data_IF_466828446222
#
_entry.id   IF_466828446222
#
_cell.length_a   1.000
_cell.length_b   1.000
_cell.length_c   1.000
_cell.angle_alpha   90.00
_cell.angle_beta   90.00
_cell.angle_gamma   90.00
#
_symmetry.space_group_name_H-M   'P 1'
#
loop_
_entity.id
_entity.type
_entity.pdbx_description
1 polymer ?
#
# COMPACT_ATOMS: atom_id res chain seq x y z
N UNK A 1 -21.83 -11.96 -3.34
CA UNK A 1 -23.39 -12.69 -3.36
C UNK A 1 -23.15 -13.10 -1.95
N UNK A 2 -23.96 -13.48 -0.89
CA UNK A 2 -24.23 -13.52 0.36
C UNK A 2 -24.89 -14.61 1.12
N UNK A 3 -24.52 -15.00 1.55
CA UNK A 3 -24.98 -16.27 2.12
C UNK A 3 -25.64 -16.40 3.79
N UNK A 4 -26.57 -16.64 3.57
CA UNK A 4 -27.47 -16.50 5.28
C UNK A 4 -28.23 -17.78 5.62
N UNK A 5 -27.64 -18.78 6.61
CA UNK A 5 -28.13 -19.59 7.11
C UNK A 5 -29.27 -19.02 8.32
N UNK A 6 -30.37 -19.53 8.80
CA UNK A 6 -31.15 -18.64 9.81
C UNK A 6 -32.04 -19.70 9.99
N UNK A 7 -31.82 -19.53 11.95
CA UNK A 7 -32.59 -20.28 12.45
C UNK A 7 -33.65 -19.49 13.43
N UNK A 8 -35.03 -19.47 13.52
CA UNK A 8 -36.18 -18.52 14.32
C UNK A 8 -36.75 -19.38 15.52
N UNK A 9 -36.71 -18.91 17.10
CA UNK A 9 -37.14 -19.38 18.49
C UNK A 9 -38.20 -18.40 18.03
N UNK A 10 -39.51 -19.75 17.89
CA UNK A 10 -40.87 -19.16 18.65
C UNK A 10 -41.35 -19.94 19.54
N UNK A 11 -42.07 -19.23 20.65
CA UNK A 11 -43.09 -19.97 21.73
C UNK A 11 -43.89 -20.98 20.73
N UNK A 12 -44.49 -21.19 19.72
CA UNK A 12 -45.20 -21.88 18.84
C UNK A 12 -44.10 -23.56 18.81
N UNK A 13 -45.02 -24.16 18.11
CA UNK A 13 -44.78 -25.61 17.72
C UNK A 13 -43.78 -25.65 16.80
N UNK A 14 -42.48 -26.10 17.03
CA UNK A 14 -41.10 -25.82 15.76
C UNK A 14 -41.71 -26.56 14.59
N UNK A 15 -42.30 -27.37 14.86
CA UNK A 15 -42.18 -28.21 12.96
C UNK A 15 -43.55 -27.21 12.32
N UNK A 16 -44.35 -27.32 12.90
CA UNK A 16 -45.46 -26.00 12.08
C UNK A 16 -44.74 -25.16 11.63
N UNK A 17 -43.54 -24.11 12.35
CA UNK A 17 -43.27 -23.18 11.88
C UNK A 17 -42.41 -22.94 10.93
N UNK A 18 -41.57 -24.41 10.39
CA UNK A 18 -40.93 -24.90 9.59
C UNK A 18 -41.81 -24.79 8.36
N UNK A 19 -42.72 -25.70 8.54
CA UNK A 19 -43.39 -25.77 7.30
C UNK A 19 -44.00 -24.68 6.73
N UNK A 20 -44.62 -23.48 7.68
CA UNK A 20 -44.84 -22.24 6.80
C UNK A 20 -43.90 -21.31 6.66
N UNK A 21 -42.51 -21.28 7.18
CA UNK A 21 -41.75 -20.50 6.64
C UNK A 21 -41.18 -21.26 5.34
N UNK A 22 -41.26 -22.53 4.98
CA UNK A 22 -40.61 -23.05 3.49
C UNK A 22 -41.80 -22.35 2.38
N UNK A 23 -42.77 -22.42 2.80
CA UNK A 23 -43.88 -22.09 1.69
C UNK A 23 -43.95 -20.58 1.50
N UNK A 24 -43.51 -19.59 2.21
CA UNK A 24 -43.19 -18.49 2.02
C UNK A 24 -42.18 -17.22 2.04
N UNK A 25 -41.38 -18.02 1.73
CA UNK A 25 -40.21 -17.29 1.38
C UNK A 25 -40.91 -16.62 -0.39
N UNK A 26 -40.93 -15.21 -0.40
CA UNK A 26 -41.24 -15.25 -1.80
C UNK A 26 -40.34 -14.13 -2.45
N UNK A 27 -40.11 -14.16 -3.49
CA UNK A 27 -39.28 -12.71 -3.82
C UNK A 27 -37.93 -13.11 -4.28
N UNK A 28 -37.06 -13.54 -5.43
CA UNK A 28 -35.80 -13.74 -5.60
C UNK A 28 -34.77 -14.40 -5.85
N UNK A 29 -35.59 -15.88 -6.87
CA UNK A 29 -34.92 -16.69 -7.30
C UNK A 29 -33.60 -17.38 -6.49
N UNK A 30 -34.18 -18.32 -5.77
CA UNK A 30 -33.26 -19.76 -4.86
C UNK A 30 -34.23 -21.01 -5.14
N UNK A 31 -33.40 -21.92 -5.81
CA UNK A 31 -34.26 -23.25 -5.63
C UNK A 31 -33.66 -24.19 -4.26
N UNK A 32 -33.04 -23.60 -3.42
CA UNK A 32 -32.20 -24.60 -2.39
C UNK A 32 -31.99 -24.26 -0.75
N UNK A 33 -33.87 -23.98 -0.88
CA UNK A 33 -33.67 -24.01 1.05
C UNK A 33 -34.03 -25.72 1.24
N UNK A 34 -34.14 -26.66 0.29
CA UNK A 34 -34.55 -28.01 0.51
C UNK A 34 -33.54 -28.78 0.88
N UNK A 35 -32.10 -28.26 0.72
CA UNK A 35 -30.88 -29.08 1.45
C UNK A 35 -30.48 -28.61 2.71
N UNK A 36 -30.87 -27.49 3.18
CA UNK A 36 -29.86 -27.25 4.46
C UNK A 36 -28.61 -25.91 4.42
N UNK A 37 -28.84 -25.49 2.89
CA UNK A 37 -27.88 -24.62 2.42
C UNK A 37 -27.89 -23.37 2.25
N UNK A 38 -29.05 -22.96 3.41
CA UNK A 38 -29.10 -21.28 3.25
C UNK A 38 -29.65 -20.33 2.47
N UNK A 39 -30.08 -19.25 2.59
CA UNK A 39 -30.19 -18.28 1.35
C UNK A 39 -28.78 -17.67 0.74
N UNK A 40 -28.93 -17.74 -0.38
CA UNK A 40 -27.93 -16.59 -1.18
C UNK A 40 -28.35 -16.28 -1.94
N UNK A 41 -27.77 -15.24 -1.81
CA UNK A 41 -28.26 -13.86 -2.84
C UNK A 41 -27.87 -14.05 -4.11
N UNK A 42 -28.64 -13.31 -5.34
CA UNK A 42 -27.87 -13.31 -7.14
C UNK A 42 -26.88 -13.03 -6.99
N UNK A 43 -25.95 -13.34 -7.20
CA UNK A 43 -24.64 -12.64 -7.78
C UNK A 43 -24.91 -11.08 -8.06
N UNK A 44 -23.59 -10.31 -8.17
CA UNK A 44 -23.85 -9.12 -8.23
C UNK A 44 -24.88 -8.28 -8.01
N UNK A 45 -25.95 -8.97 -7.03
CA UNK A 45 -27.38 -7.77 -7.13
C UNK A 45 -26.37 -6.71 -6.56
N UNK A 46 -27.11 -5.41 -6.59
CA UNK A 46 -26.67 -4.37 -5.89
C UNK A 46 -27.25 -3.98 -4.87
N UNK A 47 -26.46 -3.24 -3.61
CA UNK A 47 -27.02 -2.65 -2.45
C UNK A 47 -27.81 -2.00 -2.54
N UNK A 48 -28.99 -1.90 -1.99
CA UNK A 48 -29.50 -2.92 -0.17
C UNK A 48 -30.09 -4.06 -0.74
N UNK A 49 -29.53 -5.38 -0.18
CA UNK A 49 -30.42 -6.67 -0.15
C UNK A 49 -31.01 -6.64 0.50
N UNK A 50 -32.42 -6.95 0.46
CA UNK A 50 -33.57 -7.36 1.46
C UNK A 50 -33.95 -8.82 1.05
N UNK A 51 -34.27 -9.36 2.26
CA UNK A 51 -34.57 -10.60 2.80
C UNK A 51 -35.94 -10.51 3.53
N UNK A 52 -37.13 -11.08 3.17
CA UNK A 52 -38.13 -10.92 4.15
C UNK A 52 -38.57 -12.57 3.89
N UNK A 53 -38.69 -13.06 5.61
CA UNK A 53 -39.11 -14.16 5.90
C UNK A 53 -40.57 -13.92 6.45
N UNK A 54 -41.60 -14.73 5.57
CA UNK A 54 -42.55 -14.34 6.13
C UNK A 54 -43.55 -16.08 6.99
N UNK A 55 -44.11 -15.54 7.78
CA UNK A 55 -44.76 -16.83 8.57
C UNK A 55 -46.40 -17.57 8.32
N UNK A 56 -46.80 -16.99 7.47
CA UNK A 56 -48.13 -17.11 7.04
C UNK A 56 -49.29 -16.66 8.34
N UNK A 57 -48.91 -16.89 9.43
CA UNK A 57 -49.71 -16.25 11.06
C UNK A 57 -49.10 -15.31 11.68
N UNK A 58 -49.40 -14.85 12.13
CA UNK A 58 -49.13 -13.83 13.39
C UNK A 58 -48.17 -15.01 14.36
N UNK A 59 -47.33 -14.97 14.86
CA UNK A 59 -45.68 -15.62 15.56
C UNK A 59 -45.27 -14.82 16.42
N UNK A 60 -45.06 -15.66 18.04
CA UNK A 60 -44.20 -14.60 18.72
C UNK A 60 -42.98 -15.21 18.50
N UNK A 61 -42.16 -14.27 17.74
CA UNK A 61 -40.64 -14.21 17.73
C UNK A 61 -39.68 -14.09 18.91
N UNK A 62 -39.43 -15.12 19.75
CA UNK A 62 -38.03 -14.43 20.65
C UNK A 62 -36.56 -13.64 20.43
N UNK A 63 -36.20 -14.62 19.05
CA UNK A 63 -34.68 -14.65 18.81
C UNK A 63 -34.53 -15.55 17.27
N UNK A 64 -33.60 -14.27 16.67
CA UNK A 64 -33.54 -14.96 15.22
C UNK A 64 -32.09 -15.42 15.34
N UNK A 65 -31.28 -15.92 15.02
CA UNK A 65 -29.74 -16.60 14.80
C UNK A 65 -29.81 -16.62 13.32
N UNK A 66 -28.98 -16.16 12.85
CA UNK A 66 -28.05 -15.70 11.50
C UNK A 66 -26.57 -16.28 11.21
N UNK A 67 -26.46 -17.33 10.83
CA UNK A 67 -24.95 -17.42 10.64
C UNK A 67 -24.57 -17.15 9.18
N UNK A 68 -23.75 -16.44 9.17
CA UNK A 68 -22.82 -15.87 7.57
C UNK A 68 -21.95 -17.03 7.12
N UNK A 69 -21.61 -17.39 6.32
CA UNK A 69 -20.48 -17.89 5.83
C UNK A 69 -19.10 -17.22 5.65
N UNK A 70 -17.92 -17.56 5.97
CA UNK A 70 -16.82 -17.27 6.60
C UNK A 70 -16.42 -16.31 5.57
N UNK A 71 -16.91 -16.02 4.50
CA UNK A 71 -16.08 -15.11 3.02
C UNK A 71 -17.79 -14.26 2.98
N UNK A 72 -18.42 -14.36 3.58
CA UNK A 72 -19.69 -13.32 3.14
C UNK A 72 -20.88 -12.91 4.17
N UNK A 73 -19.81 -12.08 4.94
CA UNK A 73 -20.71 -11.66 6.41
C UNK A 73 -20.44 -10.44 6.09
N UNK A 74 -21.85 -9.67 6.51
CA UNK A 74 -22.45 -8.38 5.98
C UNK A 74 -22.18 -7.35 7.43
N UNK A 75 -21.71 -6.32 7.18
CA UNK A 75 -21.22 -5.48 8.01
C UNK A 75 -22.09 -5.16 8.79
N UNK A 76 -23.57 -5.05 8.15
CA UNK A 76 -24.45 -3.98 8.79
C UNK A 76 -25.65 -4.91 8.39
N UNK A 77 -26.69 -4.95 9.34
CA UNK A 77 -27.99 -5.64 9.36
C UNK A 77 -28.95 -4.34 9.94
N UNK A 78 -30.22 -4.15 8.94
CA UNK A 78 -31.21 -3.23 9.18
C UNK A 78 -32.60 -4.74 9.88
N UNK A 79 -32.78 -4.51 10.66
CA UNK A 79 -34.13 -5.56 11.12
C UNK A 79 -35.11 -4.62 11.11
N UNK A 80 -36.28 -5.20 10.42
CA UNK A 80 -37.84 -5.03 10.54
C UNK A 80 -38.83 -5.81 10.64
N UNK A 81 -39.99 -5.53 11.52
CA UNK A 81 -40.59 -6.33 11.38
C UNK A 81 -42.26 -6.48 11.14
N UNK A 82 -42.80 -6.93 10.36
CA UNK A 82 -44.18 -6.74 10.37
C UNK A 82 -45.02 -7.60 10.99
N UNK A 83 -46.40 -7.07 11.83
CA UNK A 83 -47.32 -7.13 12.10
C UNK A 83 -48.99 -7.27 11.97
N UNK A 84 -49.63 -7.49 11.89
CA UNK A 84 -51.28 -7.90 11.20
C UNK A 84 -51.48 -6.16 10.50
N UNK A 85 -51.80 -6.30 9.38
CA UNK A 85 -52.06 -5.02 8.83
C UNK A 85 -51.13 -4.01 9.21
N UNK A 86 -50.38 -4.26 9.34
CA UNK A 86 -49.28 -2.59 9.59
C UNK A 86 -48.24 -2.81 8.82
N UNK A 87 -47.71 -1.57 8.33
CA UNK A 87 -46.04 -1.36 8.42
C UNK A 87 -44.85 -2.18 8.51
N UNK A 88 -43.81 -2.26 7.98
CA UNK A 88 -42.73 -2.82 8.89
C UNK A 88 -41.76 -1.66 9.83
N UNK A 89 -42.16 -1.82 10.71
CA UNK A 89 -41.74 -1.62 12.11
C UNK A 89 -40.29 -1.99 12.31
N UNK A 90 -39.05 -0.77 12.37
CA UNK A 90 -38.04 -0.82 12.48
C UNK A 90 -37.49 -1.33 14.13
N UNK A 91 -36.79 -2.06 13.90
CA UNK A 91 -36.52 -2.60 15.40
C UNK A 91 -34.73 -2.62 15.67
N UNK A 92 -34.14 -2.50 14.58
CA UNK A 92 -32.54 -1.92 15.36
C UNK A 92 -31.42 -2.23 13.97
N UNK A 93 -30.70 -2.18 14.46
CA UNK A 93 -29.36 -2.56 13.76
C UNK A 93 -28.55 -3.87 14.22
N UNK A 94 -28.15 -4.73 13.66
CA UNK A 94 -27.35 -5.97 13.93
C UNK A 94 -25.48 -5.93 13.34
N UNK A 95 -25.04 -5.34 14.37
CA UNK A 95 -22.98 -5.43 13.29
C UNK A 95 -22.72 -6.78 13.17
N UNK A 96 -22.21 -7.05 12.50
CA UNK A 96 -21.06 -8.69 12.67
C UNK A 96 -19.91 -8.07 12.98
N UNK A 97 -19.17 -9.32 13.47
CA UNK A 97 -18.16 -8.93 13.19
C UNK A 97 -17.11 -9.39 12.54
N UNK A 98 -15.98 -8.53 11.89
CA UNK A 98 -15.27 -8.62 10.95
C UNK A 98 -14.48 -9.85 11.13
N UNK A 99 -14.22 -11.26 10.21
CA UNK A 99 -13.60 -12.62 10.51
C UNK A 99 -12.34 -12.49 9.96
N UNK A 100 -11.92 -11.42 9.95
CA UNK A 100 -10.18 -10.61 9.93
C UNK A 100 -9.31 -11.45 11.08
N UNK A 101 -9.90 -11.72 11.83
CA UNK A 101 -9.34 -11.85 13.18
C UNK A 101 -8.97 -13.39 12.93
N UNK A 102 -9.57 -14.27 12.69
CA UNK A 102 -9.68 -15.43 12.63
C UNK A 102 -9.43 -16.05 10.79
N UNK A 103 -8.83 -15.15 9.93
CA UNK A 103 -8.27 -15.58 8.65
C UNK A 103 -9.28 -15.93 7.88
N UNK A 104 -11.00 -15.17 7.93
CA UNK A 104 -11.97 -15.77 7.16
C UNK A 104 -12.28 -17.14 7.13
N UNK A 105 -11.81 -18.24 8.22
CA UNK A 105 -12.23 -19.64 8.26
C UNK A 105 -13.38 -19.69 9.20
N UNK A 106 -13.39 -19.23 10.26
CA UNK A 106 -14.83 -19.44 10.78
C UNK A 106 -16.54 -18.55 10.40
N UNK A 107 -17.34 -19.39 10.63
CA UNK A 107 -18.62 -18.78 10.79
C UNK A 107 -18.89 -17.66 11.63
N UNK A 108 -19.84 -16.40 11.44
CA UNK A 108 -20.31 -16.03 12.18
C UNK A 108 -21.46 -15.86 12.34
N UNK A 109 -22.20 -16.33 13.49
CA UNK A 109 -23.03 -16.60 14.44
C UNK A 109 -23.65 -15.20 14.95
N UNK A 110 -24.65 -14.40 14.33
CA UNK A 110 -25.76 -13.48 15.07
C UNK A 110 -26.83 -13.42 15.72
N UNK A 111 -26.91 -13.55 16.89
CA UNK A 111 -28.58 -13.85 17.77
C UNK A 111 -28.79 -12.45 18.13
N UNK A 112 -29.95 -11.97 17.51
CA UNK A 112 -31.29 -11.18 17.95
C UNK A 112 -32.30 -11.26 18.36
N UNK A 113 -32.84 -10.73 19.72
CA UNK A 113 -33.63 -10.80 20.27
C UNK A 113 -35.02 -9.70 19.84
N UNK A 114 -36.27 -10.44 19.65
CA UNK A 114 -36.77 -10.02 19.23
C UNK A 114 -38.16 -9.46 19.98
N UNK A 115 -38.56 -10.61 20.70
CA UNK A 115 -39.89 -10.82 22.09
C UNK A 115 -40.71 -9.88 21.62
N UNK A 116 -41.74 -10.20 20.36
CA UNK A 116 -42.66 -9.27 19.77
C UNK A 116 -43.26 -10.27 18.96
N UNK A 117 -44.38 -9.93 18.61
CA UNK A 117 -45.55 -10.51 17.84
C UNK A 117 -45.16 -10.27 16.53
N UNK A 118 -45.12 -10.98 15.61
CA UNK A 118 -44.98 -10.52 14.23
C UNK A 118 -45.37 -11.43 12.70
N UNK A 119 -46.13 -11.15 11.77
CA UNK A 119 -46.10 -11.57 10.43
C UNK A 119 -45.14 -12.04 9.56
N UNK A 120 -43.90 -11.21 9.13
CA UNK A 120 -43.00 -11.37 8.90
C UNK A 120 -41.99 -10.83 9.69
N UNK A 121 -40.40 -10.80 9.16
CA UNK A 121 -39.21 -10.04 9.27
C UNK A 121 -38.06 -9.69 7.97
N UNK A 122 -38.05 -8.65 8.20
CA UNK A 122 -37.37 -7.84 7.23
C UNK A 122 -35.70 -7.99 7.09
N UNK A 123 -35.02 -8.69 6.77
CA UNK A 123 -33.68 -8.73 6.77
C UNK A 123 -33.14 -7.77 5.69
N UNK A 124 -32.79 -6.50 6.25
CA UNK A 124 -31.98 -5.61 5.19
C UNK A 124 -30.69 -5.23 5.10
N UNK A 125 -29.56 -6.07 4.29
CA UNK A 125 -27.75 -5.69 4.09
C UNK A 125 -27.96 -4.65 3.74
N UNK A 126 -27.36 -3.72 5.12
CA UNK A 126 -27.19 -2.22 4.42
C UNK A 126 -25.65 -2.26 3.86
N UNK A 127 -25.80 -1.34 3.20
CA UNK A 127 -24.46 -1.14 2.19
C UNK A 127 -22.75 -1.50 2.78
N UNK A 128 -22.19 -2.07 1.95
CA UNK A 128 -20.53 -2.00 2.25
C UNK A 128 -20.46 -0.72 2.36
N UNK A 129 -20.14 0.22 3.01
CA UNK A 129 -19.25 1.42 3.29
C UNK A 129 -18.84 2.56 2.11
N UNK A 130 -19.69 2.78 1.54
CA UNK A 130 -19.87 3.63 0.40
C UNK A 130 -18.21 4.57 0.14
N UNK A 131 -17.83 4.37 -0.16
CA UNK A 131 -16.03 4.41 -0.55
C UNK A 131 -16.60 6.18 -1.46
N UNK A 132 -16.75 7.20 0.03
CA UNK A 132 -16.33 8.57 -0.51
C UNK A 132 -15.39 8.76 -1.49
N UNK A 133 -15.43 9.10 -2.92
CA UNK A 133 -14.20 9.41 -2.83
C UNK A 133 -14.15 11.06 -3.02
N UNK A 134 -12.75 11.66 -3.11
CA UNK A 134 -12.58 13.39 -4.04
C UNK A 134 -12.14 13.07 -5.29
N UNK A 135 -12.65 14.34 -5.66
CA UNK A 135 -12.33 14.35 -7.14
C UNK A 135 -11.46 13.85 -7.73
N UNK A 136 -9.96 13.80 -7.08
CA UNK A 136 -8.47 13.20 -7.41
C UNK A 136 -8.96 11.97 -7.94
N UNK A 137 -9.01 11.22 -6.75
CA UNK A 137 -9.68 9.75 -6.75
C UNK A 137 -10.48 9.20 -7.41
N UNK A 138 -11.84 9.77 -7.82
CA UNK A 138 -12.17 9.40 -8.58
C UNK A 138 -11.85 9.55 -10.26
N UNK A 139 -11.01 10.45 -10.63
CA UNK A 139 -10.97 9.87 -11.84
C UNK A 139 -9.40 9.05 -12.47
N UNK A 140 -8.87 8.73 -11.09
CA UNK A 140 -7.90 7.59 -11.12
C UNK A 140 -9.11 6.29 -11.06
N UNK A 141 -9.82 5.91 -10.43
CA UNK A 141 -11.23 4.72 -10.42
C UNK A 141 -11.76 5.18 -11.86
N UNK A 142 -12.04 6.29 -12.43
CA UNK A 142 -12.53 6.30 -13.34
C UNK A 142 -11.70 5.26 -14.37
N UNK A 143 -10.32 5.76 -14.73
CA UNK A 143 -9.23 5.44 -15.52
C UNK A 143 -9.59 3.73 -15.10
N UNK A 144 -9.43 3.45 -13.73
CA UNK A 144 -9.24 1.97 -13.30
C UNK A 144 -9.91 0.83 -13.55
N UNK A 145 -11.50 1.39 -13.22
CA UNK A 145 -13.03 0.73 -14.24
C UNK A 145 -12.76 0.52 -15.30
N UNK A 146 -12.19 1.60 -16.20
CA UNK A 146 -11.66 0.70 -17.56
C UNK A 146 -11.72 -0.49 -17.85
N UNK A 147 -10.53 -1.44 -16.87
CA UNK A 147 -10.19 -2.62 -16.84
C UNK A 147 -9.80 -3.67 -15.58
N UNK A 148 -10.70 -2.91 -14.65
CA UNK A 148 -10.88 -3.78 -13.36
C UNK A 148 -12.29 -4.07 -13.08
N UNK A 149 -12.63 -4.88 -12.24
CA UNK A 149 -14.02 -4.95 -11.93
C UNK A 149 -14.36 -3.80 -10.70
N UNK A 150 -15.56 -3.00 -10.37
CA UNK A 150 -16.03 -2.20 -9.51
C UNK A 150 -15.59 -2.77 -8.04
N UNK A 151 -15.91 -3.67 -7.55
CA UNK A 151 -15.57 -4.78 -6.35
C UNK A 151 -13.89 -5.09 -6.13
N UNK A 152 -13.11 -5.22 -7.49
CA UNK A 152 -11.68 -4.96 -7.06
C UNK A 152 -10.75 -3.48 -6.86
N UNK A 153 -11.53 -2.38 -6.86
CA UNK A 153 -10.83 -1.51 -7.18
C UNK A 153 -11.38 -0.92 -6.24
N UNK A 154 -12.80 -0.31 -5.87
CA UNK A 154 -13.37 0.56 -4.76
C UNK A 154 -12.84 0.13 -3.44
N UNK A 155 -12.51 -0.93 -3.07
CA UNK A 155 -11.69 -1.62 -1.81
C UNK A 155 -10.18 -0.83 -1.34
N UNK A 156 -9.73 -1.00 -2.62
CA UNK A 156 -8.36 0.48 -2.38
C UNK A 156 -8.66 2.02 -2.19
N UNK A 157 -9.59 1.99 -2.11
CA UNK A 157 -10.22 3.34 -1.74
C UNK A 157 -10.83 3.74 -0.45
N UNK A 158 -10.77 2.63 0.46
CA UNK A 158 -11.61 2.43 1.96
C UNK A 158 -10.68 3.00 2.63
N UNK A 159 -11.68 3.86 3.68
CA UNK A 159 -11.05 4.15 5.12
C UNK A 159 -10.23 3.04 5.58
N UNK A 160 -10.87 2.30 5.43
CA UNK A 160 -10.26 0.88 6.27
C UNK A 160 -8.87 0.27 5.88
N UNK A 161 -7.28 0.57 6.62
CA UNK A 161 -6.48 -0.03 6.05
C UNK A 161 -6.26 -1.46 5.53
N UNK A 162 -7.23 -2.28 6.51
CA UNK A 162 -6.69 -3.84 5.93
C UNK A 162 -7.38 -4.02 4.91
N UNK A 163 -8.91 -3.25 4.56
CA UNK A 163 -9.64 -3.48 2.94
C UNK A 163 -8.34 -2.75 1.91
N UNK A 164 -7.57 -2.33 1.98
CA UNK A 164 -7.00 -1.98 0.85
C UNK A 164 -5.78 -2.61 1.34
N UNK A 165 -5.14 -3.07 2.22
CA UNK A 165 -4.00 -4.10 2.03
C UNK A 165 -4.44 -5.27 1.65
N UNK A 166 -6.18 -5.88 1.54
CA UNK A 166 -6.52 -7.35 1.64
C UNK A 166 -6.78 -7.16 -0.04
N UNK A 167 -7.10 -6.18 -0.68
CA UNK A 167 -7.44 -5.55 -2.08
C UNK A 167 -5.87 -5.40 -3.08
N UNK A 168 -4.66 -4.76 -2.27
CA UNK A 168 -3.57 -4.77 -3.16
C UNK A 168 -3.05 -6.53 -3.43
N UNK A 169 -3.27 -7.24 -2.44
CA UNK A 169 -2.93 -8.46 -2.38
C UNK A 169 -3.76 -9.22 -3.53
N UNK A 170 -4.82 -9.38 -3.45
CA UNK A 170 -5.72 -10.04 -4.30
C UNK A 170 -5.24 -9.37 -6.33
N UNK A 171 -5.03 -8.28 -6.33
CA UNK A 171 -4.74 -7.77 -7.20
C UNK A 171 -2.75 -8.42 -7.67
N UNK A 172 -2.06 -8.28 -6.90
CA UNK A 172 -1.06 -8.40 -7.03
C UNK A 172 -1.08 -10.01 -7.12
N UNK A 173 -2.07 -10.41 -6.67
CA UNK A 173 -1.98 -12.42 -7.15
C UNK A 173 -2.52 -12.69 -8.32
N UNK A 174 -3.71 -11.75 -9.19
CA UNK A 174 -3.82 -11.83 -10.55
C UNK A 174 -3.11 -10.83 -11.15
N UNK A 175 -1.87 -10.03 -10.80
CA UNK A 175 -0.63 -9.41 -11.87
C UNK A 175 -0.07 -10.98 -12.12
N UNK A 176 0.26 -11.33 -11.15
CA UNK A 176 1.56 -12.89 -10.69
C UNK A 176 1.05 -13.93 -11.36
N UNK A 177 -0.13 -14.16 -11.86
CA UNK A 177 -0.65 -15.36 -12.53
C UNK A 177 -0.53 -15.14 -13.91
N UNK A 178 -0.53 -14.05 -13.75
CA UNK A 178 -0.44 -13.99 -15.62
C UNK A 178 -1.27 -14.12 -16.69
N UNK A 179 -2.63 -14.34 -15.98
CA UNK A 179 -3.68 -14.69 -16.93
C UNK A 179 -4.40 -13.82 -17.52
N UNK A 180 -4.23 -12.27 -16.97
CA UNK A 180 -4.48 -11.26 -17.82
C UNK A 180 -3.62 -10.02 -18.12
N UNK A 181 -3.62 -9.82 -19.34
CA UNK A 181 -2.55 -8.95 -19.86
C UNK A 181 -3.24 -7.10 -19.36
N UNK A 182 -2.89 -6.23 -18.28
CA UNK A 182 -3.27 -5.04 -18.25
C UNK A 182 -2.46 -4.45 -19.17
N UNK A 183 -3.09 -3.13 -19.37
CA UNK A 183 -2.59 -1.88 -19.99
C UNK A 183 -1.32 -1.11 -19.25
N UNK A 184 -0.12 -1.05 -19.72
CA UNK A 184 0.91 -0.85 -18.76
C UNK A 184 0.56 1.30 -18.16
N UNK A 185 -0.55 1.89 -18.84
CA UNK A 185 -0.46 2.97 -18.45
C UNK A 185 -1.61 3.20 -17.17
N UNK A 186 -2.16 1.69 -16.74
CA UNK A 186 -3.43 1.46 -16.08
C UNK A 186 -2.56 1.37 -14.66
N UNK A 187 -1.57 -0.02 -14.77
CA UNK A 187 -0.28 -0.56 -13.68
C UNK A 187 0.39 0.76 -13.38
N UNK A 188 0.60 1.39 -14.07
CA UNK A 188 1.81 2.42 -14.15
C UNK A 188 0.66 3.40 -12.63
N UNK A 189 -0.70 4.07 -13.28
CA UNK A 189 -1.10 4.63 -12.40
C UNK A 189 -1.33 4.13 -11.14
N UNK A 190 -1.72 3.09 -10.87
CA UNK A 190 -1.85 2.13 -10.09
C UNK A 190 -0.60 2.34 -8.79
N UNK A 191 -0.14 1.99 -9.14
CA UNK A 191 1.54 1.59 -8.54
C UNK A 191 1.78 2.85 -7.78
N UNK A 192 1.16 4.28 -8.83
CA UNK A 192 1.74 5.56 -8.57
C UNK A 192 1.01 6.09 -7.30
N UNK A 193 -0.53 5.38 -7.51
CA UNK A 193 -1.09 5.99 -6.23
C UNK A 193 -1.21 4.63 -4.65
N UNK A 194 -0.99 3.81 -5.15
CA UNK A 194 -0.68 2.59 -4.15
C UNK A 194 0.79 3.10 -3.02
N UNK A 195 1.64 3.50 -3.91
CA UNK A 195 3.15 3.87 -3.38
C UNK A 195 3.26 5.25 -2.83
N UNK A 196 1.78 5.82 -2.40
CA UNK A 196 1.70 7.14 -1.58
C UNK A 196 1.71 6.74 -0.39
N UNK A 197 1.00 5.51 -0.32
CA UNK A 197 -0.40 5.11 1.32
C UNK A 197 0.88 5.47 2.64
N UNK A 198 0.29 6.36 3.44
CA UNK A 198 0.65 6.86 4.73
C UNK A 198 0.38 5.61 5.81
N UNK A 199 0.02 4.44 5.42
CA UNK A 199 -0.17 3.11 6.19
C UNK A 199 1.08 2.24 6.09
N UNK A 200 2.23 1.98 6.82
CA UNK A 200 3.23 1.25 6.54
C UNK A 200 3.04 -0.20 5.64
N UNK A 201 1.84 -0.65 6.67
CA UNK A 201 1.60 -1.99 5.83
C UNK A 201 1.21 -2.08 4.40
N UNK A 202 0.32 -1.18 4.38
CA UNK A 202 -0.35 -1.15 3.59
C UNK A 202 0.81 -0.29 1.87
N UNK A 203 1.54 0.40 2.73
CA UNK A 203 2.86 1.27 1.94
C UNK A 203 3.69 -0.57 1.48
N UNK A 204 3.83 -1.55 2.17
CA UNK A 204 4.56 -2.90 1.95
C UNK A 204 3.80 -3.96 0.93
N UNK A 205 2.70 -4.14 1.18
CA UNK A 205 2.10 -4.75 0.20
C UNK A 205 2.28 -3.90 -1.77
N UNK A 206 2.25 -2.75 -1.25
CA UNK A 206 2.45 -1.54 -2.65
C UNK A 206 3.59 -2.11 -3.25
N UNK A 207 4.33 -2.38 -2.07
CA UNK A 207 5.94 -2.95 -2.52
C UNK A 207 6.36 -4.24 -3.26
N UNK A 208 4.79 -4.79 -3.19
CA UNK A 208 5.31 -6.31 -3.36
C UNK A 208 4.55 -6.11 -4.55
N UNK A 209 3.68 -5.31 -5.03
CA UNK A 209 2.63 -5.00 -5.87
C UNK A 209 3.74 -4.27 -6.87
N UNK A 210 4.32 -3.62 -6.86
CA UNK A 210 5.04 -2.43 -7.70
C UNK A 210 6.39 -3.72 -7.98
N UNK A 211 6.94 -4.88 -7.35
CA UNK A 211 8.23 -5.82 -7.75
C UNK A 211 7.14 -6.72 -8.67
N UNK A 212 6.00 -7.01 -8.56
CA UNK A 212 4.99 -7.86 -9.41
C UNK A 212 4.85 -7.25 -10.89
N UNK A 213 4.65 -6.19 -10.74
CA UNK A 213 4.52 -5.29 -12.16
C UNK A 213 5.71 -5.03 -12.81
N UNK A 214 6.84 -5.01 -11.88
CA UNK A 214 8.00 -4.34 -12.48
C UNK A 214 8.74 -6.09 -13.50
N UNK A 215 8.49 -7.29 -12.75
CA UNK A 215 8.66 -8.56 -12.92
C UNK A 215 8.00 -8.69 -14.35
N UNK A 216 6.71 -8.97 -14.20
CA UNK A 216 6.07 -9.30 -15.37
C UNK A 216 6.11 -8.72 -16.60
N UNK A 217 6.19 -7.38 -16.41
CA UNK A 217 6.54 -6.20 -17.22
C UNK A 217 8.14 -5.52 -17.72
N UNK A 218 8.58 -6.30 -17.51
CA UNK A 218 10.03 -5.91 -17.77
C UNK A 218 10.77 -5.63 -18.87
N UNK A 219 9.69 -6.35 -19.91
CA UNK A 219 9.95 -5.71 -21.51
C UNK A 219 9.67 -4.90 -21.79
N UNK A 220 8.91 -3.77 -21.08
CA UNK A 220 8.04 -2.55 -21.13
C UNK A 220 9.49 -1.56 -21.24
N UNK A 221 8.49 -0.23 -21.82
CA UNK A 221 9.34 1.41 -21.56
C UNK A 221 9.51 1.89 -20.33
N UNK A 222 10.82 1.94 -19.98
CA UNK A 222 10.91 2.28 -17.95
C UNK A 222 10.06 3.51 -17.90
N UNK A 223 9.55 4.30 -18.71
CA UNK A 223 8.81 5.41 -18.62
C UNK A 223 7.78 5.29 -17.45
N UNK A 224 7.22 4.17 -17.56
CA UNK A 224 6.16 3.58 -16.92
C UNK A 224 6.58 3.00 -15.28
N UNK A 225 7.82 2.69 -14.80
CA UNK A 225 8.28 2.51 -13.99
C UNK A 225 8.43 3.99 -12.89
N UNK A 226 8.81 5.10 -14.13
CA UNK A 226 9.76 6.10 -12.96
C UNK A 226 8.96 6.48 -12.14
N UNK A 227 7.46 7.15 -12.09
CA UNK A 227 7.10 7.90 -11.03
C UNK A 227 6.54 6.68 -9.66
N UNK A 228 6.55 5.64 -9.72
CA UNK A 228 6.39 4.46 -8.95
C UNK A 228 8.31 4.49 -8.27
N UNK A 229 9.36 4.70 -9.04
CA UNK A 229 10.80 3.94 -8.40
C UNK A 229 11.23 5.69 -7.51
N UNK A 230 10.51 6.91 -8.41
CA UNK A 230 10.60 7.96 -7.46
C UNK A 230 9.98 8.24 -6.17
N UNK A 231 8.74 7.24 -6.21
CA UNK A 231 8.03 7.83 -5.02
C UNK A 231 8.81 6.61 -3.69
N UNK A 232 9.48 5.42 -4.25
CA UNK A 232 10.49 4.50 -3.36
C UNK A 232 11.50 5.22 -2.85
N UNK A 233 12.23 5.84 -4.11
CA UNK A 233 13.54 6.94 -3.69
C UNK A 233 13.40 7.94 -2.65
N UNK A 234 12.15 8.62 -1.98
CA UNK A 234 11.85 9.44 -1.83
C UNK A 234 11.37 8.70 -0.01
N UNK A 235 11.60 7.42 0.06
CA UNK A 235 11.50 6.20 0.91
C UNK A 235 12.76 6.30 1.62
N UNK A 236 13.69 6.42 1.22
CA UNK A 236 15.07 5.80 1.15
C UNK A 236 15.72 6.94 2.84
N UNK A 237 15.51 7.85 2.81
CA UNK A 237 15.82 8.63 3.67
C UNK A 237 14.43 8.31 5.32
N UNK A 238 13.09 7.22 5.02
CA UNK A 238 12.32 7.67 6.34
C UNK A 238 12.78 7.12 7.56
N UNK A 239 12.01 7.81 8.31
CA UNK A 239 12.53 7.36 10.03
C UNK A 239 12.13 6.29 10.27
N UNK A 240 11.43 5.10 10.06
CA UNK A 240 11.38 4.10 10.00
C UNK A 240 12.19 3.16 8.94
N UNK A 241 13.02 2.65 9.99
CA UNK A 241 14.01 1.80 9.29
C UNK A 241 13.24 0.88 8.37
N UNK A 242 12.37 -0.11 8.98
CA UNK A 242 11.71 -1.01 7.97
C UNK A 242 11.08 -0.23 6.65
N UNK A 243 10.53 0.67 6.60
CA UNK A 243 10.31 1.18 5.35
C UNK A 243 11.51 1.45 4.48
N UNK A 244 12.28 2.13 5.00
CA UNK A 244 13.67 2.34 4.35
C UNK A 244 14.60 1.25 3.90
N UNK A 245 14.61 0.34 4.94
CA UNK A 245 14.84 -1.45 3.87
C UNK A 245 14.47 -1.88 3.06
N UNK A 246 12.69 -2.69 3.26
CA UNK A 246 12.34 -2.64 2.14
C UNK A 246 12.20 -1.88 1.02
N UNK A 247 12.16 -0.46 1.57
CA UNK A 247 12.38 0.62 -0.35
C UNK A 247 13.26 0.07 -0.82
N UNK A 248 15.02 0.23 0.07
CA UNK A 248 16.02 -0.54 -0.64
C UNK A 248 16.20 -1.91 -1.28
N UNK A 249 15.75 -2.98 -0.68
CA UNK A 249 15.90 -4.41 -1.05
C UNK A 249 14.70 -4.31 -2.13
N UNK A 250 13.54 -3.47 -2.84
CA UNK A 250 12.47 -3.33 -3.43
C UNK A 250 13.07 -2.93 -5.03
N UNK A 251 14.19 -1.71 -4.65
CA UNK A 251 14.71 -1.03 -5.60
C UNK A 251 16.02 -2.14 -6.27
N UNK A 252 17.01 -2.67 -5.06
CA UNK A 252 17.23 -3.57 -5.53
C UNK A 252 17.01 -4.92 -6.61
N UNK A 253 15.98 -5.25 -5.86
CA UNK A 253 15.26 -6.40 -6.51
C UNK A 253 15.11 -5.78 -8.32
N UNK A 254 14.31 -4.61 -8.19
CA UNK A 254 14.03 -4.63 -9.54
C UNK A 254 15.10 -4.12 -10.57
N UNK A 255 16.22 -3.67 -9.84
CA UNK A 255 17.51 -3.66 -10.92
C UNK A 255 17.77 -4.73 -11.68
N UNK A 256 16.88 -5.87 -11.48
CA UNK A 256 17.54 -7.19 -12.06
C UNK A 256 16.74 -7.39 -13.35
N UNK A 257 15.69 -6.22 -13.40
CA UNK A 257 14.48 -6.56 -14.41
C UNK A 257 14.57 -5.09 -15.57
N UNK A 258 14.73 -4.30 -14.86
CA UNK A 258 14.80 -3.04 -15.54
C UNK A 258 16.80 -2.21 -15.51
N UNK A 259 16.55 -1.41 -16.12
CA UNK A 259 17.86 -0.38 -16.59
C UNK A 259 18.64 -0.07 -14.92
N UNK A 260 19.21 -0.60 -14.74
CA UNK A 260 20.23 0.12 -13.02
C UNK A 260 20.79 1.10 -13.14
N UNK A 261 21.34 1.74 -14.25
CA UNK A 261 22.01 3.15 -14.31
C UNK A 261 20.67 4.03 -14.13
N UNK A 262 19.37 3.35 -14.92
CA UNK A 262 18.08 4.33 -15.13
C UNK A 262 18.28 4.80 -13.53
N UNK A 263 17.57 3.40 -12.42
CA UNK A 263 17.16 3.38 -11.19
C UNK A 263 18.30 4.34 -10.09
N UNK A 264 19.50 4.43 -10.63
CA UNK A 264 20.32 5.24 -10.22
C UNK A 264 20.56 6.54 -9.79
N UNK A 265 20.31 6.90 -11.52
CA UNK A 265 20.15 8.05 -11.97
C UNK A 265 19.01 9.29 -11.07
N UNK A 266 17.76 8.21 -11.45
CA UNK A 266 16.24 8.69 -10.31
C UNK A 266 17.03 8.95 -8.93
N UNK A 267 17.32 7.65 -8.34
CA UNK A 267 17.67 7.73 -6.79
C UNK A 267 18.54 9.18 -6.18
N UNK A 268 19.58 9.31 -7.17
CA UNK A 268 20.64 10.61 -7.35
C UNK A 268 19.81 11.73 -7.47
N UNK A 269 18.82 12.15 -8.43
CA UNK A 269 17.95 12.55 -8.45
C UNK A 269 16.99 13.71 -7.52
N UNK A 270 16.56 12.42 -6.59
CA UNK A 270 15.76 12.49 -5.77
C UNK A 270 16.49 12.99 -4.12
N UNK A 271 17.46 12.46 -4.13
CA UNK A 271 17.87 12.07 -2.55
C UNK A 271 19.20 13.51 -2.53
N UNK A 272 19.43 13.97 -3.76
CA UNK A 272 20.74 14.89 -3.68
C UNK A 272 20.24 16.28 -3.98
N UNK A 273 20.67 17.17 -3.44
CA UNK A 273 20.01 18.60 -3.34
C UNK A 273 19.83 18.93 -4.62
N UNK A 274 18.91 19.78 -5.23
CA UNK A 274 19.38 20.06 -6.90
C UNK A 274 20.72 21.46 -6.82
N UNK A 275 21.49 21.02 -7.45
CA UNK A 275 22.52 22.42 -7.44
C UNK A 275 22.14 23.54 -8.49
N UNK A 276 21.29 23.58 -9.34
CA UNK A 276 20.93 24.68 -9.77
C UNK A 276 20.28 25.42 -9.19
N UNK A 277 19.28 25.43 -7.87
CA UNK A 277 18.62 26.16 -7.27
C UNK A 277 19.61 27.28 -6.41
N UNK A 278 21.19 26.68 -6.26
CA UNK A 278 22.10 27.56 -5.40
C UNK A 278 22.58 28.46 -6.39
N UNK A 279 21.75 28.42 -7.74
CA UNK A 279 22.43 29.65 -8.41
C UNK A 279 21.12 30.82 -9.14
N UNK A 280 20.84 31.90 -8.23
CA UNK A 280 20.50 33.06 -8.12
C UNK A 280 20.04 33.29 -6.61
N UNK A 281 21.41 34.26 -6.41
CA UNK A 281 20.98 35.00 -5.24
C UNK A 281 20.10 36.57 -6.37
N UNK A 282 18.76 36.72 -5.69
CA UNK A 282 17.93 37.01 -6.34
C UNK A 282 18.72 38.67 -5.91
N UNK A 283 18.94 39.25 -7.33
CA UNK A 283 18.77 40.68 -6.76
C UNK A 283 17.69 41.45 -6.59
N UNK A 284 17.45 42.19 -5.89
CA UNK A 284 16.14 43.44 -5.16
C UNK A 284 15.81 42.83 -3.99
N UNK A 285 16.51 43.14 -2.61
CA UNK A 285 15.95 43.60 -1.49
C UNK A 285 17.33 44.77 -1.37
N UNK A 286 16.69 45.75 -1.30
CA UNK A 286 17.42 47.18 -0.90
C UNK A 286 17.80 47.13 0.61
N UNK A 287 19.46 47.55 1.04
CA UNK A 287 19.42 47.13 1.89
C UNK A 287 18.92 48.64 3.14
N UNK A 288 18.47 48.04 4.43
CA UNK A 288 18.31 48.92 5.04
C UNK A 288 19.28 48.73 6.04
N UNK A 289 20.08 50.30 5.81
CA UNK A 289 21.17 49.97 6.88
C UNK A 289 21.12 50.33 8.20
N UNK A 290 22.01 49.61 8.94
CA UNK A 290 22.30 49.63 10.42
C UNK A 290 23.54 48.81 11.02
N UNK A 291 24.85 49.17 10.83
CA UNK A 291 25.84 48.81 11.57
C UNK A 291 25.88 47.51 12.15
N UNK A 292 26.92 47.14 11.79
CA UNK A 292 27.95 46.83 12.42
C UNK A 292 28.15 45.48 13.72
N UNK A 293 28.15 44.21 13.18
CA UNK A 293 29.29 43.04 13.64
C UNK A 293 29.62 42.13 12.82
N UNK A 294 30.60 42.05 13.03
CA UNK A 294 31.75 41.60 11.64
C UNK A 294 32.03 40.24 12.72
N UNK A 295 31.12 39.38 12.50
CA UNK A 295 31.04 37.92 12.97
C UNK A 295 30.70 37.21 10.73
N UNK A 296 31.99 36.65 10.48
CA UNK A 296 32.68 35.85 9.11
C UNK A 296 31.49 34.55 9.79
N UNK A 297 30.23 33.98 9.88
CA UNK A 297 29.72 33.32 9.34
C UNK A 297 30.16 32.37 8.16
N UNK A 298 31.00 31.97 8.53
CA UNK A 298 31.71 30.82 7.49
C UNK A 298 30.62 29.84 6.93
N UNK A 299 29.78 30.04 5.72
CA UNK A 299 28.94 29.18 4.93
C UNK A 299 29.29 27.93 5.25
N UNK A 300 28.53 27.27 6.20
CA UNK A 300 27.77 25.68 5.73
C UNK A 300 27.00 25.60 5.11
N UNK A 301 27.66 25.72 3.79
CA UNK A 301 26.89 25.54 2.54
C UNK A 301 26.06 24.29 2.84
N UNK A 302 26.35 23.18 3.52
CA UNK A 302 25.29 21.79 4.10
C UNK A 302 24.66 22.03 4.37
N UNK A 303 24.50 22.50 5.66
CA UNK A 303 23.72 23.13 6.69
C UNK A 303 22.10 22.93 7.09
N UNK A 304 21.74 22.58 5.63
CA UNK A 304 20.74 22.98 5.70
C UNK A 304 19.52 21.48 4.77
N UNK A 305 20.07 20.68 4.60
CA UNK A 305 19.59 19.44 4.36
C UNK A 305 19.26 18.31 5.06
N UNK A 306 18.01 17.49 5.09
CA UNK A 306 18.14 16.60 6.18
C UNK A 306 19.22 15.35 5.11
N UNK A 307 20.07 15.33 6.54
CA UNK A 307 21.27 14.19 6.11
C UNK A 307 19.90 12.47 6.06
N UNK A 308 19.18 12.12 5.97
CA UNK A 308 18.42 11.16 6.03
C UNK A 308 18.47 10.85 4.41
N UNK A 309 17.71 11.41 3.38
CA UNK A 309 18.31 11.00 2.00
C UNK A 309 19.10 10.62 1.90
N UNK A 310 20.07 11.69 1.97
CA UNK A 310 22.18 10.94 1.43
C UNK A 310 22.08 9.44 2.58
N UNK A 311 21.77 9.57 3.80
CA UNK A 311 21.83 8.31 4.07
C UNK A 311 21.13 7.22 3.72
N UNK A 312 20.38 7.42 3.44
CA UNK A 312 19.46 6.34 2.49
C UNK A 312 20.03 5.89 0.92
N UNK A 313 20.81 6.81 0.28
CA UNK A 313 20.87 6.87 -0.64
C UNK A 313 22.16 5.94 -0.96
N UNK A 314 23.01 6.49 0.30
CA UNK A 314 24.52 5.78 0.36
C UNK A 314 24.10 3.75 0.88
N UNK A 315 23.57 3.89 1.94
CA UNK A 315 23.01 2.49 1.64
C UNK A 315 22.59 1.64 0.47
N UNK A 316 21.27 2.20 0.20
CA UNK A 316 21.47 1.88 -1.75
C UNK A 316 22.33 1.20 -2.23
N UNK A 317 23.25 2.28 -2.48
CA UNK A 317 24.39 2.41 -3.09
C UNK A 317 25.55 1.63 -2.84
N UNK A 318 25.41 0.92 -1.48
CA UNK A 318 25.95 0.05 -0.49
C UNK A 318 25.95 -1.53 -1.25
N UNK A 319 24.32 -1.66 -0.80
CA UNK A 319 23.45 -2.57 -1.56
C UNK A 319 23.94 -3.04 -3.02
N UNK A 320 23.66 -2.08 -3.96
CA UNK A 320 24.07 -2.01 -5.06
C UNK A 320 25.54 -2.24 -5.89
N UNK A 321 26.33 -2.43 -4.82
CA UNK A 321 27.68 -2.50 -5.49
C UNK A 321 27.87 -3.71 -4.95
N UNK A 322 27.52 -4.42 -3.96
CA UNK A 322 27.27 -5.16 -3.49
C UNK A 322 26.72 -6.34 -4.47
N UNK A 323 25.49 -6.12 -5.00
CA UNK A 323 25.12 -7.22 -5.82
C UNK A 323 25.24 -7.12 -7.24
N UNK A 324 25.67 -6.03 -7.68
CA UNK A 324 25.83 -5.53 -9.09
C UNK A 324 27.50 -5.21 -9.53
N UNK A 325 28.54 -4.90 -8.59
CA UNK A 325 29.41 -3.69 -8.64
C UNK A 325 29.07 -2.58 -9.10
N UNK A 326 30.07 -2.32 -9.62
CA UNK A 326 30.64 -1.04 -9.75
C UNK A 326 29.99 0.16 -11.62
N UNK A 327 30.45 -1.27 -12.14
CA UNK A 327 30.39 -1.15 -14.07
C UNK A 327 30.67 0.19 -14.34
N UNK A 328 29.65 0.60 -15.42
CA UNK A 328 29.41 2.27 -15.95
C UNK A 328 28.95 3.16 -15.06
N UNK A 329 28.67 3.02 -13.81
CA UNK A 329 27.58 3.70 -12.92
C UNK A 329 28.98 3.64 -12.33
N UNK A 330 30.34 3.99 -12.00
CA UNK A 330 31.46 4.28 -11.07
C UNK A 330 31.31 5.95 -10.93
N UNK A 331 31.40 6.96 -11.86
CA UNK A 331 31.39 8.34 -11.90
C UNK A 331 30.56 8.55 -10.83
N UNK A 332 28.77 7.89 -11.56
CA UNK A 332 28.02 8.33 -10.75
C UNK A 332 27.64 8.34 -9.03
N UNK A 333 28.13 6.85 -8.84
CA UNK A 333 28.60 6.04 -7.13
C UNK A 333 29.47 7.73 -6.38
N UNK A 334 30.51 8.13 -7.26
CA UNK A 334 31.08 8.75 -6.63
C UNK A 334 31.04 9.98 -5.94
N UNK A 335 29.70 10.35 -7.21
CA UNK A 335 29.81 11.76 -7.20
C UNK A 335 29.16 11.87 -5.78
N UNK A 336 28.02 10.75 -5.67
CA UNK A 336 27.49 10.70 -4.40
C UNK A 336 28.41 10.45 -2.72
N UNK A 337 29.11 9.38 -3.08
CA UNK A 337 30.48 8.91 -1.75
C UNK A 337 30.88 10.05 -1.50
N UNK A 338 31.15 11.26 -2.64
CA UNK A 338 32.05 12.18 -1.97
C UNK A 338 31.14 13.31 -1.58
N UNK A 339 29.66 13.19 -1.57
CA UNK A 339 29.01 14.37 -1.10
C UNK A 339 28.53 13.28 0.51
N UNK A 340 28.41 12.58 1.14
CA UNK A 340 29.11 11.54 1.94
C UNK A 340 29.66 11.82 2.78
N UNK A 341 30.90 11.99 2.06
CA UNK A 341 32.16 12.46 3.01
C UNK A 341 32.06 14.01 3.70
N UNK A 342 31.17 14.88 2.75
CA UNK A 342 31.22 16.15 3.09
C UNK A 342 30.39 16.32 3.64
N UNK A 343 29.26 15.51 4.37
CA UNK A 343 28.17 15.81 5.13
C UNK A 343 28.75 16.07 6.43
N UNK A 344 28.04 16.93 7.38
CA UNK A 344 27.87 17.52 8.64
C UNK A 344 27.55 16.26 9.60
N UNK A 345 26.72 14.91 9.63
CA UNK A 345 26.96 13.95 10.38
C UNK A 345 27.65 12.61 9.72
N UNK A 346 28.11 12.25 11.10
CA UNK A 346 28.98 11.18 11.40
C UNK A 346 28.91 10.16 10.73
N UNK A 347 27.89 9.53 10.92
CA UNK A 347 26.86 8.26 10.55
C UNK A 347 27.75 8.17 8.87
N UNK A 348 26.77 9.36 8.58
CA UNK A 348 26.73 9.57 6.91
C UNK A 348 28.53 9.41 6.66
N UNK A 349 29.01 10.48 6.98
CA UNK A 349 30.86 10.11 6.50
C UNK A 349 31.38 8.53 6.90
N UNK A 350 30.68 8.14 8.09
CA UNK A 350 31.55 6.85 8.14
C UNK A 350 30.86 5.76 6.96
N UNK A 351 29.92 5.66 6.92
CA UNK A 351 29.02 4.97 5.61
C UNK A 351 29.53 5.39 3.88
N UNK A 352 30.10 6.47 4.48
CA UNK A 352 30.81 6.82 2.68
C UNK A 352 32.36 6.45 2.87
N UNK A 353 32.93 6.53 4.23
CA UNK A 353 34.19 5.97 4.06
C UNK A 353 34.05 4.44 3.93
N UNK A 354 33.50 3.50 4.38
CA UNK A 354 33.13 2.44 4.32
C UNK A 354 32.88 1.95 2.69
N UNK A 355 31.93 2.84 1.86
CA UNK A 355 31.75 2.75 0.95
C UNK A 355 33.16 2.89 -0.51
N UNK A 356 34.01 3.72 0.10
CA UNK A 356 35.19 3.87 -0.86
C UNK A 356 36.14 2.64 -0.57
N UNK A 357 36.47 2.26 0.74
CA UNK A 357 37.05 0.73 0.71
C UNK A 357 36.22 -0.29 0.04
N UNK A 358 35.11 -0.80 0.43
CA UNK A 358 34.43 -1.50 -0.94
C UNK A 358 34.53 -1.12 -2.40
N UNK A 359 34.31 -0.22 -3.12
CA UNK A 359 34.64 0.25 -4.30
C UNK A 359 36.40 0.51 -4.47
N UNK A 360 36.86 0.62 -3.64
CA UNK A 360 38.77 0.63 -4.08
C UNK A 360 39.08 -1.31 -4.54
N UNK A 361 38.30 -2.35 -3.40
CA UNK A 361 38.60 -3.60 -4.55
C UNK A 361 38.06 -3.81 -5.35
N UNK A 362 37.36 -2.83 -6.12
CA UNK A 362 36.41 -3.32 -7.21
C UNK A 362 36.98 -2.60 -8.53
N UNK A 363 38.06 -2.03 -8.03
CA UNK A 363 38.52 -0.83 -9.06
C UNK A 363 39.54 -2.22 -10.35
N UNK A 364 39.11 -2.60 -11.08
CA UNK A 364 39.80 -3.41 -12.07
C UNK A 364 41.18 -3.01 -12.37
N UNK A 365 42.00 -2.64 -11.70
CA UNK A 365 43.60 -2.12 -12.25
C UNK A 365 44.35 -3.10 -11.12
N UNK A 366 45.83 -3.53 -11.87
CA UNK A 366 46.72 -4.42 -10.71
C UNK A 366 47.58 -4.10 -9.61
N UNK A 367 47.55 -2.25 -10.28
CA UNK A 367 48.79 -1.19 -9.21
C UNK A 367 47.77 -0.93 -8.10
N UNK A 368 48.13 -1.04 -6.43
CA UNK A 368 47.31 -0.11 -5.69
C UNK A 368 47.74 1.07 -5.81
N UNK A 369 48.79 1.32 -6.52
CA UNK A 369 49.06 3.32 -6.13
C UNK A 369 48.40 3.57 -7.43
N UNK A 370 48.01 3.21 -8.42
CA UNK A 370 47.17 3.68 -9.28
C UNK A 370 45.25 3.53 -8.82
N UNK A 371 44.90 2.33 -8.36
CA UNK A 371 43.82 2.37 -7.97
C UNK A 371 43.44 3.36 -6.86
N UNK A 372 44.71 3.82 -5.89
CA UNK A 372 44.43 4.70 -5.08
C UNK A 372 44.40 6.38 -5.82
N UNK A 373 44.53 6.62 -6.87
CA UNK A 373 45.21 7.75 -7.68
C UNK A 373 43.59 8.00 -8.04
N UNK A 374 43.24 6.57 -8.98
CA UNK A 374 42.21 7.09 -9.65
C UNK A 374 40.37 7.24 -8.39
N UNK A 375 40.62 6.39 -7.51
CA UNK A 375 39.51 6.65 -6.55
C UNK A 375 39.90 8.25 -5.52
N UNK A 376 40.53 8.76 -5.20
CA UNK A 376 40.93 10.44 -5.23
C UNK A 376 40.94 11.50 -6.21
N UNK A 377 41.07 11.24 -7.43
CA UNK A 377 41.22 11.82 -8.45
C UNK A 377 39.23 12.26 -8.68
N UNK A 378 38.41 10.92 -7.99
CA UNK A 378 37.23 11.53 -8.36
C UNK A 378 36.43 12.25 -7.07
N UNK A 379 37.12 11.48 -6.09
CA UNK A 379 36.71 12.58 -4.25
C UNK A 379 37.13 13.96 -4.64
N UNK A 380 38.02 14.54 -5.36
CA UNK A 380 38.74 15.24 -5.15
C UNK A 380 39.46 15.98 -3.84
N UNK A 381 39.50 17.31 -3.61
CA UNK A 381 39.65 18.04 -2.17
C UNK A 381 38.97 17.28 -0.84
N UNK A 382 39.40 16.50 -0.24
CA UNK A 382 38.97 16.15 0.95
C UNK A 382 40.11 16.03 2.04
N UNK A 383 39.45 16.25 3.50
CA UNK A 383 40.40 16.65 4.60
C UNK A 383 41.36 15.66 4.42
N UNK A 384 42.64 15.64 4.74
CA UNK A 384 43.74 14.61 5.22
C UNK A 384 43.45 14.08 6.12
N UNK A 385 42.51 14.13 7.46
CA UNK A 385 42.06 13.20 8.32
C UNK A 385 41.03 12.18 7.46
N UNK A 386 39.91 12.49 7.07
CA UNK A 386 39.28 11.50 6.01
C UNK A 386 40.17 10.83 5.00
N UNK A 387 40.99 11.65 3.91
CA UNK A 387 41.79 10.04 3.32
C UNK A 387 42.85 9.32 4.18
N UNK A 388 43.23 9.47 5.95
CA UNK A 388 43.63 8.56 6.47
C UNK A 388 42.56 7.46 6.64
N UNK A 389 41.45 8.04 7.39
CA UNK A 389 40.52 6.88 7.71
C UNK A 389 39.92 5.99 6.28
N UNK A 390 40.25 6.65 4.98
CA UNK A 390 39.87 5.97 4.06
C UNK A 390 41.16 4.90 3.09
N UNK A 391 42.12 5.17 3.78
CA UNK A 391 43.32 4.33 3.26
C UNK A 391 42.86 3.28 4.34
N UNK A 392 42.83 3.32 5.85
CA UNK A 392 42.52 2.21 6.62
C UNK A 392 41.51 1.05 6.15
N UNK A 393 40.58 2.00 5.51
CA UNK A 393 39.45 0.40 4.85
C UNK A 393 39.80 -0.01 3.68
N UNK A 394 40.80 0.31 2.59
CA UNK A 394 42.04 -0.32 1.86
C UNK A 394 42.46 -1.85 2.43
N UNK A 395 42.92 -1.73 3.28
CA UNK A 395 43.91 -3.01 4.06
C UNK A 395 42.71 -4.20 4.76
N UNK A 396 41.52 -3.45 5.41
CA UNK A 396 40.18 -4.23 5.95
C UNK A 396 39.32 -5.10 4.38
#
# INVERSE_FOLDING_TARGET
>A
MNFINFQIFSKENQEDLKNYIFQNISNFGTNSIMNGNGWISKPQSKFPKEMIISFGKEIYCQKIQLLFHEKLIPNLLKISIQSKNSQFEFLGFAKTHDNQENNFLARELRSIYIEKKCLSILIKVEEVEEVELNQTDQKIVNKLLQVFQENDILPLFSKKWITRSQAIKEITQEISEGNQKFPLEILSLLSSRLLKEKVNQVFFESLIFFSKFVENYSQSKFVFFQESIKLICEKLGDSNSRVSVSSIQTLISVCNFIDRTNILRIAIAINLPDQKTQRKPGLSQKPKTRSSSKNVQKNSFLGKFSWKPIFGLLRFIQEFIIKFGIGKEFELIMKCVRLGLLNSKREVRELAVSLCGIIYKLIPITSEKQKEKKLFSYLGKINNLLVNQIKETFSK
#
